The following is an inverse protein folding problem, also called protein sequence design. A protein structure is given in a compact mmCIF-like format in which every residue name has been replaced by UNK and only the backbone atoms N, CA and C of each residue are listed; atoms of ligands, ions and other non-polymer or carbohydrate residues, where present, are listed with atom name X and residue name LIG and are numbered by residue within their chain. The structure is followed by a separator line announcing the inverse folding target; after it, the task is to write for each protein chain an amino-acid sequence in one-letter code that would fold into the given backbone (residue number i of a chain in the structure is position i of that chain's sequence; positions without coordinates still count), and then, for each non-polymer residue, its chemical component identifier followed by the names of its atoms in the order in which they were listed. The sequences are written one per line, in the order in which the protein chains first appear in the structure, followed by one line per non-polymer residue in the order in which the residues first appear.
data_IF_686307369208
#
_entry.id   IF_686307369208
#
_cell.length_a   1.000
_cell.length_b   1.000
_cell.length_c   1.000
_cell.angle_alpha   90.00
_cell.angle_beta   90.00
_cell.angle_gamma   90.00
#
_symmetry.space_group_name_H-M   'P 1'
#
loop_
_entity.id
_entity.type
_entity.pdbx_description
1 polymer ?
#
# COMPACT_ATOMS: atom_id res chain seq x y z
N UNK A 1 3.54 -41.65 -6.27
CA UNK A 1 4.16 -40.52 -5.92
C UNK A 1 4.48 -39.49 -5.03
N UNK A 2 5.16 -39.45 -4.61
CA UNK A 2 5.14 -38.58 -2.92
C UNK A 2 5.98 -37.49 -3.75
N UNK A 3 4.50 -36.19 -3.54
CA UNK A 3 4.73 -35.09 -4.41
C UNK A 3 6.08 -34.42 -2.32
N UNK A 4 7.28 -34.93 -3.17
CA UNK A 4 8.45 -33.87 -2.13
C UNK A 4 8.13 -32.39 -2.02
N UNK A 5 7.43 -31.72 -1.16
CA UNK A 5 6.95 -30.37 -0.49
C UNK A 5 8.17 -29.45 -1.12
N UNK A 6 8.62 -29.27 -2.24
CA UNK A 6 10.22 -28.65 -2.59
C UNK A 6 9.20 -27.27 -2.26
N UNK A 7 9.59 -26.27 -1.13
CA UNK A 7 9.41 -24.96 -1.42
C UNK A 7 10.11 -24.39 -2.65
N UNK A 8 9.42 -24.20 -3.62
CA UNK A 8 10.62 -23.70 -5.10
C UNK A 8 10.23 -22.00 -5.07
N UNK A 9 11.24 -21.27 -4.18
CA UNK A 9 10.80 -19.83 -4.32
C UNK A 9 11.44 -19.44 -5.25
N UNK A 10 10.27 -18.73 -6.02
CA UNK A 10 10.64 -17.90 -7.00
C UNK A 10 11.56 -16.77 -7.25
N UNK A 11 11.78 -15.99 -6.67
CA UNK A 11 12.60 -15.18 -6.11
C UNK A 11 13.55 -14.98 -4.61
N UNK A 12 14.73 -15.67 -4.45
CA UNK A 12 15.19 -15.23 -3.16
C UNK A 12 15.58 -13.67 -2.88
N UNK A 13 16.03 -13.13 -3.28
CA UNK A 13 16.36 -11.73 -3.21
C UNK A 13 15.22 -11.16 -2.32
N UNK A 14 13.53 -11.05 -3.24
CA UNK A 14 12.06 -10.85 -2.65
C UNK A 14 12.14 -11.36 -1.12
N UNK A 15 12.24 -12.31 -1.42
CA UNK A 15 11.68 -13.57 0.24
C UNK A 15 12.95 -12.86 1.23
N UNK A 16 14.26 -12.36 0.98
CA UNK A 16 14.78 -12.45 1.88
C UNK A 16 14.69 -10.75 2.52
N UNK A 17 14.52 -9.88 1.35
CA UNK A 17 14.37 -8.41 1.74
C UNK A 17 12.99 -8.14 2.21
N UNK A 18 12.10 -8.75 1.60
CA UNK A 18 10.77 -8.57 2.39
C UNK A 18 10.66 -9.30 3.96
N UNK A 19 11.73 -10.60 4.16
CA UNK A 19 11.62 -10.71 5.68
C UNK A 19 12.37 -9.75 6.56
N UNK A 20 13.55 -9.09 6.27
CA UNK A 20 14.47 -8.36 6.65
C UNK A 20 12.92 -6.89 6.74
N UNK A 21 12.62 -6.43 6.00
CA UNK A 21 11.93 -5.29 6.05
C UNK A 21 10.90 -5.61 7.28
N UNK A 22 10.10 -6.39 7.32
CA UNK A 22 9.17 -7.19 8.29
C UNK A 22 9.88 -6.79 9.65
N UNK A 23 11.29 -7.50 9.86
CA UNK A 23 11.91 -7.45 11.13
C UNK A 23 12.24 -6.16 11.65
N UNK A 24 12.61 -5.30 10.92
CA UNK A 24 13.05 -3.76 10.67
C UNK A 24 11.91 -3.47 10.88
N UNK A 25 10.42 -3.41 10.38
CA UNK A 25 9.43 -2.03 10.44
C UNK A 25 8.79 -2.81 12.05
N UNK A 26 8.80 -4.09 12.43
CA UNK A 26 8.42 -4.70 14.26
C UNK A 26 9.77 -3.48 14.97
N UNK A 27 11.35 -3.69 14.96
CA UNK A 27 11.60 -3.37 15.73
C UNK A 27 11.38 -1.62 15.88
N UNK A 28 11.46 -0.48 14.53
CA UNK A 28 10.32 0.50 14.14
C UNK A 28 9.82 0.67 15.23
N UNK A 29 8.63 0.29 14.98
CA UNK A 29 7.35 -0.11 15.65
C UNK A 29 7.64 -0.07 16.95
N UNK A 30 8.24 -0.57 17.79
CA UNK A 30 8.48 -0.89 19.05
C UNK A 30 9.17 0.04 19.77
N UNK A 31 9.87 0.58 18.76
CA UNK A 31 11.04 2.04 19.06
C UNK A 31 9.17 3.31 19.24
N UNK A 32 9.05 3.47 18.24
CA UNK A 32 8.10 4.02 17.79
C UNK A 32 7.16 4.96 19.25
N UNK A 33 6.68 3.25 19.14
CA UNK A 33 5.61 3.35 20.90
C UNK A 33 5.89 3.16 22.53
N UNK A 34 7.40 3.50 22.57
CA UNK A 34 8.06 3.89 23.67
C UNK A 34 7.59 5.06 24.09
N UNK A 35 7.10 6.10 23.28
CA UNK A 35 6.75 7.54 24.11
C UNK A 35 5.63 7.21 24.58
N UNK A 36 4.57 6.80 23.87
CA UNK A 36 2.65 6.15 24.26
C UNK A 36 3.06 5.29 25.00
N UNK A 37 4.08 4.81 25.97
CA UNK A 37 4.28 4.16 26.79
C UNK A 37 4.81 4.20 28.18
N UNK A 38 5.19 5.07 28.23
CA UNK A 38 5.50 6.14 29.43
C UNK A 38 4.63 5.74 30.38
N UNK A 39 5.22 5.27 31.50
CA UNK A 39 4.13 4.77 32.88
C UNK A 39 3.41 3.39 32.57
N UNK A 40 3.41 3.22 31.38
CA UNK A 40 2.44 1.46 31.11
C UNK A 40 3.54 0.71 30.49
N UNK A 41 3.96 -0.32 31.51
CA UNK A 41 5.10 -0.86 30.57
C UNK A 41 4.15 -2.06 29.75
N UNK A 42 3.42 -2.49 30.44
CA UNK A 42 1.98 -3.30 29.55
C UNK A 42 1.38 -3.49 28.48
N UNK A 43 1.44 -1.79 27.94
CA UNK A 43 1.36 -1.27 26.59
C UNK A 43 2.18 -1.84 25.57
N UNK A 44 3.83 -1.60 25.71
CA UNK A 44 4.66 -1.56 24.73
C UNK A 44 4.55 -3.22 24.76
N UNK A 45 4.42 -4.05 25.70
CA UNK A 45 4.65 -5.57 25.51
C UNK A 45 3.33 -5.80 24.41
N UNK A 46 2.49 -5.24 24.93
CA UNK A 46 0.93 -5.32 23.56
C UNK A 46 1.10 -5.28 22.39
N UNK A 47 1.83 -4.02 22.16
CA UNK A 47 1.94 -3.28 20.64
C UNK A 47 3.17 -4.44 20.26
N UNK A 48 4.45 -4.90 20.98
CA UNK A 48 5.16 -5.82 20.44
C UNK A 48 4.56 -7.27 20.48
N UNK A 49 3.77 -7.94 21.02
CA UNK A 49 3.38 -8.87 20.87
C UNK A 49 2.27 -9.05 19.57
N UNK A 50 1.85 -8.27 19.72
CA UNK A 50 0.13 -7.45 18.60
C UNK A 50 1.23 -7.96 16.77
N UNK A 51 2.32 -6.74 16.99
CA UNK A 51 3.02 -6.60 16.30
C UNK A 51 3.75 -7.87 15.30
N UNK A 52 4.31 -8.81 16.23
CA UNK A 52 4.85 -10.18 16.20
C UNK A 52 4.14 -11.25 15.61
N UNK A 53 2.60 -11.59 16.03
CA UNK A 53 1.92 -12.08 15.46
C UNK A 53 1.55 -11.77 14.33
N UNK A 54 1.24 -10.76 14.09
CA UNK A 54 0.93 -10.21 12.82
C UNK A 54 2.05 -10.35 11.48
N UNK A 55 3.40 -10.22 11.71
CA UNK A 55 4.57 -10.84 11.21
C UNK A 55 4.40 -12.16 11.13
N UNK A 56 4.03 -12.51 11.90
CA UNK A 56 4.20 -14.03 11.74
C UNK A 56 3.56 -14.60 10.88
N UNK A 57 1.85 -14.55 10.92
CA UNK A 57 0.54 -15.02 10.21
C UNK A 57 1.56 -14.27 8.63
N UNK A 58 1.63 -13.05 8.71
CA UNK A 58 1.85 -12.47 7.36
C UNK A 58 3.24 -13.42 6.86
N UNK A 59 4.56 -14.39 7.26
CA UNK A 59 4.96 -14.66 6.60
C UNK A 59 4.15 -16.17 6.37
N UNK A 60 3.33 -16.71 7.24
CA UNK A 60 2.26 -17.92 6.74
C UNK A 60 2.07 -17.93 6.02
N UNK A 61 0.90 -16.49 5.96
CA UNK A 61 0.42 -16.41 4.85
C UNK A 61 1.14 -16.27 2.71
N UNK A 62 2.42 -15.44 3.16
CA UNK A 62 3.53 -15.35 2.11
C UNK A 62 3.71 -16.60 1.92
N UNK A 63 4.15 -17.69 2.08
CA UNK A 63 4.48 -18.82 1.95
C UNK A 63 3.62 -20.23 1.33
N UNK A 64 2.02 -19.50 1.89
CA UNK A 64 0.94 -20.25 1.47
C UNK A 64 0.50 -20.15 0.15
N UNK A 65 0.43 -18.70 -0.12
CA UNK A 65 -0.08 -18.26 -1.33
C UNK A 65 1.10 -18.48 -2.43
N UNK A 66 2.11 -18.79 -1.65
CA UNK A 66 3.13 -18.69 -2.99
C UNK A 66 2.96 -20.20 -3.72
N UNK A 67 2.69 -20.89 -2.78
CA UNK A 67 1.87 -22.70 -3.13
C UNK A 67 0.92 -22.43 -3.90
N UNK A 68 0.09 -21.34 -4.14
CA UNK A 68 -1.29 -21.80 -4.37
C UNK A 68 -1.29 -21.48 -6.00
N UNK A 69 -1.93 -22.76 -6.86
CA UNK A 69 -1.90 -22.67 -8.36
C UNK A 69 -3.38 -21.70 -8.64
N UNK A 70 -3.24 -20.41 -8.41
CA UNK A 70 -4.06 -19.08 -8.72
C UNK A 70 -5.19 -19.60 -10.11
N UNK A 71 -3.68 -19.75 -11.39
CA UNK A 71 -4.51 -19.81 -12.77
C UNK A 71 -5.70 -21.28 -12.88
N UNK A 72 -5.65 -22.18 -11.66
CA UNK A 72 -6.51 -23.08 -11.42
C UNK A 72 -7.95 -22.69 -11.05
N UNK A 73 -7.76 -21.72 -10.40
CA UNK A 73 -8.95 -21.27 -9.57
C UNK A 73 -10.05 -20.76 -10.39
N UNK A 74 -11.37 -20.99 -10.46
CA UNK A 74 -12.80 -21.14 -11.22
C UNK A 74 -12.98 -19.44 -10.86
N UNK A 75 -13.48 -18.54 -12.13
CA UNK A 75 -13.70 -16.75 -12.51
C UNK A 75 -14.88 -17.46 -11.52
N UNK A 76 -15.52 -17.89 -10.82
CA UNK A 76 -17.01 -17.30 -10.47
C UNK A 76 -16.32 -17.32 -8.82
N UNK A 77 -15.09 -17.93 -8.35
CA UNK A 77 -14.64 -17.78 -6.90
C UNK A 77 -14.34 -16.47 -6.77
N UNK A 78 -13.35 -15.93 -7.81
CA UNK A 78 -13.12 -14.36 -7.95
C UNK A 78 -14.45 -13.64 -7.93
N UNK A 79 -15.53 -13.66 -8.10
CA UNK A 79 -17.00 -12.84 -8.34
C UNK A 79 -16.84 -12.89 -6.57
N UNK A 80 -17.69 -14.31 -6.18
CA UNK A 80 -17.59 -14.86 -4.72
C UNK A 80 -16.91 -13.38 -3.85
N UNK A 81 -15.70 -13.66 -3.88
CA UNK A 81 -14.75 -12.94 -3.49
C UNK A 81 -15.01 -11.56 -3.60
N UNK A 82 -15.21 -10.98 -4.78
CA UNK A 82 -15.40 -9.46 -5.02
C UNK A 82 -16.59 -8.88 -3.95
N UNK A 83 -17.64 -9.74 -4.09
CA UNK A 83 -19.16 -9.25 -3.57
C UNK A 83 -18.64 -9.39 -2.15
N UNK A 84 -18.19 -10.42 -1.47
CA UNK A 84 -16.89 -10.64 -0.04
C UNK A 84 -16.47 -9.53 -0.02
N UNK A 85 -15.50 -9.23 -0.48
CA UNK A 85 -14.94 -7.57 -0.12
C UNK A 85 -16.12 -6.62 -0.22
N UNK A 86 -16.60 -6.03 -1.30
CA UNK A 86 -17.34 -5.20 -1.18
C UNK A 86 -18.34 -5.11 0.05
N UNK A 87 -19.07 -5.95 0.65
CA UNK A 87 -19.77 -6.21 1.84
C UNK A 87 -18.95 -5.74 2.83
N UNK A 88 -18.15 -6.04 2.93
CA UNK A 88 -17.20 -5.75 4.04
C UNK A 88 -16.80 -4.21 4.03
N UNK A 89 -15.95 -3.56 2.73
CA UNK A 89 -16.45 -2.30 2.92
C UNK A 89 -17.33 -1.64 3.08
N UNK A 90 -18.74 -2.14 3.10
CA UNK A 90 -19.70 -1.68 3.39
C UNK A 90 -20.22 -1.22 4.66
N UNK A 91 -19.70 -2.96 5.28
CA UNK A 91 -19.63 -3.11 6.77
C UNK A 91 -18.80 -2.48 7.45
N UNK A 92 -17.90 -2.03 7.13
CA UNK A 92 -16.77 -0.96 8.35
C UNK A 92 -18.23 0.01 8.64
N UNK A 93 -18.72 0.49 7.94
CA UNK A 93 -19.50 2.24 8.88
C UNK A 93 -20.51 1.89 9.53
N UNK A 94 -20.59 0.53 9.88
CA UNK A 94 -21.60 0.03 10.93
C UNK A 94 -20.48 -0.04 12.18
N UNK A 95 -19.32 0.12 12.35
CA UNK A 95 -17.97 0.01 13.25
C UNK A 95 -18.04 1.25 13.87
N UNK A 96 -18.38 2.59 13.11
CA UNK A 96 -17.83 4.00 13.78
C UNK A 96 -16.41 4.45 12.96
N UNK A 97 -16.20 5.71 13.08
CA UNK A 97 -14.87 6.17 12.42
C UNK A 97 -13.97 6.77 13.66
N UNK A 98 -12.54 6.44 12.63
CA UNK A 98 -10.97 6.61 13.12
C UNK A 98 -10.65 7.70 12.21
N UNK A 99 -10.25 8.50 13.03
CA UNK A 99 -9.63 9.58 12.22
C UNK A 99 -10.64 10.35 11.47
N UNK A 100 -11.83 10.53 11.31
CA UNK A 100 -13.04 10.93 10.39
C UNK A 100 -12.80 9.78 9.19
N UNK A 101 -12.20 9.08 9.24
CA UNK A 101 -12.67 7.22 8.67
C UNK A 101 -13.37 6.75 8.80
N UNK A 102 -14.34 5.61 8.31
CA UNK A 102 -15.26 3.83 8.54
C UNK A 102 -14.52 3.80 7.88
N UNK A 103 -13.32 2.89 7.86
CA UNK A 103 -12.35 2.23 6.89
C UNK A 103 -11.81 0.55 7.90
N UNK A 104 -12.25 0.56 9.14
CA UNK A 104 -11.53 -0.59 9.71
C UNK A 104 -13.23 -1.08 10.68
N UNK A 105 -13.19 -2.43 10.40
CA UNK A 105 -13.67 -3.43 11.35
C UNK A 105 -13.11 -3.73 12.67
N UNK A 106 -13.78 -3.87 13.72
CA UNK A 106 -13.04 -3.91 14.98
C UNK A 106 -13.21 -5.74 15.33
N UNK A 107 -12.20 -5.83 15.55
CA UNK A 107 -12.17 -7.70 15.59
C UNK A 107 -11.98 -7.74 17.82
N UNK A 108 -12.71 -7.63 18.19
CA UNK A 108 -12.41 -7.13 19.63
C UNK A 108 -11.99 -5.93 20.19
N UNK A 109 -11.10 -6.58 21.14
CA UNK A 109 -10.01 -4.77 21.88
C UNK A 109 -8.56 -5.45 21.02
N UNK A 110 -8.29 -6.33 20.27
CA UNK A 110 -7.11 -6.79 20.46
C UNK A 110 -6.38 -6.08 18.70
N UNK A 111 -7.88 -6.32 17.79
CA UNK A 111 -7.17 -6.00 16.17
C UNK A 111 -8.18 -5.44 15.56
N UNK A 112 -7.63 -4.57 14.33
CA UNK A 112 -8.26 -4.03 13.10
C UNK A 112 -8.04 -3.97 12.26
N UNK A 113 -9.20 -4.49 11.21
CA UNK A 113 -9.39 -5.05 10.05
C UNK A 113 -9.82 -4.27 9.31
N UNK A 114 -8.88 -3.30 8.04
CA UNK A 114 -9.29 -2.67 6.76
C UNK A 114 -9.40 -3.33 5.54
N UNK A 115 -10.38 -3.41 5.36
CA UNK A 115 -11.04 -4.10 3.92
C UNK A 115 -10.25 -3.85 2.45
N UNK A 116 -10.34 -2.23 2.50
CA UNK A 116 -9.83 -1.83 1.35
C UNK A 116 -8.39 -2.35 1.44
N UNK A 117 -7.05 -2.63 2.08
CA UNK A 117 -6.04 -3.44 1.76
C UNK A 117 -6.32 -4.39 1.19
N UNK A 118 -6.74 -5.61 1.75
CA UNK A 118 -7.33 -6.48 0.85
C UNK A 118 -7.74 -5.94 -0.64
N UNK A 119 -8.97 -5.40 -0.96
CA UNK A 119 -9.32 -4.88 -2.16
C UNK A 119 -8.21 -4.66 -3.01
N UNK A 120 -7.05 -3.99 -2.74
CA UNK A 120 -5.85 -3.84 -3.61
C UNK A 120 -5.27 -4.84 -3.73
N UNK A 121 -4.69 -5.52 -3.32
CA UNK A 121 -4.65 -6.69 -3.55
C UNK A 121 -5.61 -7.81 -4.26
N UNK A 122 -6.77 -8.11 -4.29
CA UNK A 122 -7.66 -8.70 -4.93
C UNK A 122 -7.83 -8.20 -6.38
N UNK A 123 -7.69 -6.93 -6.41
CA UNK A 123 -8.17 -6.38 -7.73
C UNK A 123 -6.78 -6.62 -8.69
N UNK A 124 -5.67 -6.57 -8.33
CA UNK A 124 -4.61 -6.97 -8.99
C UNK A 124 -4.60 -8.58 -9.29
N UNK A 125 -4.68 -9.47 -8.84
CA UNK A 125 -4.65 -10.94 -8.94
C UNK A 125 -6.29 -10.84 -9.67
N UNK A 126 -7.22 -10.51 -9.66
CA UNK A 126 -8.46 -10.57 -9.97
C UNK A 126 -8.55 -10.04 -11.34
N UNK A 127 -7.72 -9.00 -11.70
CA UNK A 127 -6.84 -8.38 -13.28
C UNK A 127 -6.58 -9.07 -14.02
N UNK A 128 -5.21 -9.87 -13.40
CA UNK A 128 -4.48 -10.98 -14.08
C UNK A 128 -5.45 -12.04 -14.33
N UNK A 129 -5.96 -12.75 -13.63
CA UNK A 129 -7.04 -13.75 -13.82
C UNK A 129 -8.48 -13.57 -15.38
N UNK A 130 -8.78 -12.17 -15.19
CA UNK A 130 -9.40 -11.58 -16.36
C UNK A 130 -8.65 -12.00 -17.57
N UNK A 131 -7.77 -10.83 -17.85
CA UNK A 131 -7.39 -10.55 -18.60
C UNK A 131 -6.24 -11.66 -19.13
N UNK A 132 -6.03 -12.63 -18.67
CA UNK A 132 -5.13 -14.17 -19.10
C UNK A 132 -5.37 -14.99 -19.86
N UNK A 133 -6.96 -14.48 -20.76
CA UNK A 133 -7.04 -15.28 -21.42
C UNK A 133 -6.83 -14.50 -22.88
N UNK A 134 -6.44 -15.06 -23.80
CA UNK A 134 -6.45 -14.73 -25.40
C UNK A 134 -7.84 -14.68 -26.11
N UNK A 135 -7.95 -13.78 -25.87
CA UNK A 135 -9.77 -13.93 -26.27
C UNK A 135 -10.08 -13.25 -27.59
N UNK A 136 -11.28 -13.30 -28.53
CA UNK A 136 -11.82 -12.68 -29.61
C UNK A 136 -11.66 -11.01 -29.04
N UNK A 137 -11.21 -10.38 -29.77
CA UNK A 137 -11.65 -8.21 -29.57
C UNK A 137 -12.60 -8.22 -28.70
N UNK A 138 -13.63 -8.70 -28.96
CA UNK A 138 -14.76 -8.71 -28.72
C UNK A 138 -14.90 -9.05 -26.78
N UNK A 139 -14.38 -10.24 -26.42
CA UNK A 139 -14.31 -10.78 -24.92
C UNK A 139 -13.64 -10.30 -24.44
N UNK A 140 -12.22 -9.59 -24.52
CA UNK A 140 -11.20 -8.73 -24.36
C UNK A 140 -11.54 -7.29 -23.97
N UNK A 141 -12.35 -6.56 -24.84
CA UNK A 141 -13.34 -5.75 -24.48
C UNK A 141 -14.31 -5.66 -22.96
N UNK A 142 -15.05 -6.86 -22.85
CA UNK A 142 -16.33 -6.97 -22.27
C UNK A 142 -15.34 -7.44 -21.04
N UNK A 143 -14.32 -7.55 -21.01
CA UNK A 143 -13.52 -7.98 -19.80
C UNK A 143 -13.25 -6.62 -19.35
N UNK A 144 -12.01 -5.67 -20.01
CA UNK A 144 -11.71 -4.47 -19.61
C UNK A 144 -13.13 -3.76 -18.94
N UNK A 145 -14.12 -3.56 -19.96
CA UNK A 145 -15.17 -3.01 -19.44
C UNK A 145 -15.93 -3.31 -17.94
N UNK A 146 -16.41 -4.92 -17.08
CA UNK A 146 -16.52 -5.14 -16.20
C UNK A 146 -15.52 -5.08 -15.24
N UNK A 147 -13.94 -5.39 -15.62
CA UNK A 147 -12.66 -4.62 -14.29
C UNK A 147 -13.55 -3.53 -14.17
N UNK A 148 -12.82 -2.49 -14.73
CA UNK A 148 -13.21 -0.64 -14.64
C UNK A 148 -14.65 -0.83 -13.95
N UNK A 149 -16.05 -1.37 -14.48
CA UNK A 149 -16.89 -1.15 -13.69
C UNK A 149 -16.77 -1.71 -11.87
N UNK A 150 -16.27 -3.03 -11.70
CA UNK A 150 -15.47 -3.21 -10.79
C UNK A 150 -14.36 -2.07 -9.93
N UNK A 151 -13.73 -1.97 -10.68
CA UNK A 151 -13.12 -0.71 -9.68
C UNK A 151 -13.70 0.15 -9.36
N UNK A 152 -14.59 0.88 -9.98
CA UNK A 152 -15.07 2.21 -9.94
C UNK A 152 -16.02 1.72 -8.69
N UNK A 153 -16.61 0.89 -8.61
CA UNK A 153 -17.62 0.22 -7.08
C UNK A 153 -17.02 0.52 -5.87
N UNK A 154 -15.38 -0.89 -6.23
CA UNK A 154 -14.69 -0.03 -5.15
C UNK A 154 -14.68 1.02 -4.63
N UNK A 155 -13.97 1.79 -5.83
CA UNK A 155 -13.41 3.27 -5.78
C UNK A 155 -14.56 4.35 -5.05
N UNK A 156 -15.54 3.95 -5.49
CA UNK A 156 -16.86 4.75 -4.51
C UNK A 156 -17.16 4.33 -3.96
N UNK A 157 -16.92 3.46 -3.19
CA UNK A 157 -17.25 2.73 -2.04
C UNK A 157 -16.58 3.08 -1.06
N UNK A 158 -14.65 3.20 -1.15
CA UNK A 158 -13.81 3.68 -0.33
C UNK A 158 -13.60 5.12 -0.38
N UNK A 159 -14.29 5.64 -1.29
CA UNK A 159 -14.06 7.58 -1.46
C UNK A 159 -15.21 7.63 -0.18
N UNK A 160 -16.78 7.38 -0.83
CA UNK A 160 -17.74 8.07 0.02
C UNK A 160 -18.48 7.21 1.03
N UNK A 161 -18.30 5.75 1.34
CA UNK A 161 -19.11 5.66 2.41
C UNK A 161 -17.90 5.15 3.15
N UNK A 162 -16.36 5.28 3.07
CA UNK A 162 -15.73 5.11 3.79
C UNK A 162 -14.91 6.34 4.16
N UNK A 163 -15.10 7.46 3.37
CA UNK A 163 -14.39 8.58 3.71
C UNK A 163 -12.82 8.22 3.66
N UNK A 164 -12.10 7.40 2.87
CA UNK A 164 -10.55 6.85 3.02
C UNK A 164 -10.32 7.22 1.61
N UNK A 165 -9.73 8.64 1.83
CA UNK A 165 -8.93 9.50 0.44
C UNK A 165 -7.83 8.38 -0.02
N UNK A 166 -7.24 8.39 0.84
CA UNK A 166 -5.56 7.71 0.76
C UNK A 166 -5.98 5.72 -0.08
N UNK A 167 -6.23 5.55 0.75
CA UNK A 167 -6.99 3.90 -0.09
C UNK A 167 -7.50 4.25 -1.36
N UNK A 168 -8.58 4.98 -1.75
CA UNK A 168 -9.14 5.65 -2.97
C UNK A 168 -7.85 5.33 -3.93
N UNK A 169 -7.24 6.77 -3.57
CA UNK A 169 -6.39 6.83 -4.83
C UNK A 169 -5.36 5.84 -4.98
N UNK A 170 -4.81 5.16 -3.81
CA UNK A 170 -4.04 3.68 -3.90
C UNK A 170 -4.72 2.97 -5.09
N UNK A 171 -5.60 2.81 -4.70
CA UNK A 171 -6.63 1.61 -5.39
C UNK A 171 -6.87 1.98 -6.34
N UNK A 172 -6.98 3.34 -7.33
CA UNK A 172 -7.66 4.38 -8.53
C UNK A 172 -6.52 3.62 -9.32
N UNK A 173 -5.15 3.78 -8.73
CA UNK A 173 -3.81 4.27 -9.71
C UNK A 173 -3.16 2.35 -9.72
N UNK A 174 -3.65 1.69 -8.83
CA UNK A 174 -3.28 -0.03 -9.07
C UNK A 174 -4.53 -0.38 -10.28
N UNK A 175 -5.50 -0.17 -10.43
CA UNK A 175 -6.67 -0.68 -11.41
C UNK A 175 -6.18 0.02 -12.66
N UNK A 176 -5.95 1.67 -12.65
CA UNK A 176 -5.18 2.07 -13.68
C UNK A 176 -4.10 1.36 -14.10
N UNK A 177 -3.20 0.97 -13.57
CA UNK A 177 -2.04 0.11 -13.97
C UNK A 177 -2.08 -1.25 -14.63
N UNK A 178 -2.97 -1.53 -13.93
CA UNK A 178 -3.55 -3.19 -14.48
C UNK A 178 -4.47 -3.06 -15.52
N UNK A 179 -5.14 -1.77 -15.76
CA UNK A 179 -6.03 -1.78 -17.36
C UNK A 179 -5.05 -1.46 -18.54
N UNK A 180 -3.41 -0.53 -17.82
CA UNK A 180 -2.60 -0.05 -19.35
C UNK A 180 -1.87 -1.57 -19.58
N UNK A 181 -1.72 -2.59 -19.31
CA UNK A 181 -0.63 -3.47 -18.95
C UNK A 181 -1.52 -4.39 -20.43
N UNK A 182 -2.69 -4.82 -20.36
CA UNK A 182 -3.01 -6.06 -21.73
C UNK A 182 -2.92 -5.39 -22.81
N UNK A 183 -1.68 -5.31 -23.94
CA UNK A 183 -1.87 -4.96 -25.10
C UNK A 183 -3.30 -5.62 -26.24
N UNK A 184 -4.32 -5.07 -26.12
CA UNK A 184 -5.77 -5.35 -26.35
C UNK A 184 -6.02 -4.68 -27.31
N UNK A 185 -6.01 -5.16 -28.48
CA UNK A 185 -6.49 -4.40 -29.98
C UNK A 185 -7.95 -4.08 -29.93
N UNK A 186 -7.92 -2.94 -30.11
CA UNK A 186 -9.65 -2.26 -30.37
C UNK A 186 -9.84 -1.36 -28.54
N UNK A 187 -9.04 -1.36 -27.72
CA UNK A 187 -8.97 -0.81 -26.59
C UNK A 187 -8.34 0.28 -26.17
N UNK A 188 -6.92 0.33 -27.57
CA UNK A 188 -6.02 1.19 -27.33
C UNK A 188 -6.85 2.80 -27.17
N UNK A 189 -7.77 3.09 -27.87
CA UNK A 189 -8.46 4.14 -27.90
C UNK A 189 -8.71 4.59 -26.08
N UNK A 190 -9.10 3.64 -25.33
CA UNK A 190 -9.72 4.02 -24.17
C UNK A 190 -8.51 4.17 -23.08
N UNK A 191 -7.63 3.20 -23.77
CA UNK A 191 -6.22 3.37 -22.62
C UNK A 191 -5.61 4.49 -23.22
N UNK A 192 -5.49 5.47 -24.00
CA UNK A 192 -5.17 6.99 -24.25
C UNK A 192 -6.13 8.03 -23.42
N UNK A 193 -7.22 7.76 -23.39
CA UNK A 193 -8.19 8.69 -22.50
C UNK A 193 -8.31 8.63 -21.38
N UNK A 194 -7.94 7.47 -20.37
CA UNK A 194 -7.57 7.19 -19.46
C UNK A 194 -5.88 7.61 -19.04
N UNK A 195 -5.06 7.41 -19.89
CA UNK A 195 -3.74 8.26 -19.58
C UNK A 195 -3.84 10.04 -19.72
N UNK A 196 -4.94 10.45 -20.57
CA UNK A 196 -4.89 12.11 -20.52
C UNK A 196 -5.69 12.27 -19.42
N UNK A 197 -6.78 11.56 -18.82
CA UNK A 197 -7.33 11.66 -17.77
C UNK A 197 -6.70 11.65 -16.34
N UNK A 198 -5.57 10.77 -16.29
CA UNK A 198 -4.74 10.70 -15.23
C UNK A 198 -3.64 12.08 -15.38
N UNK A 199 -3.42 12.37 -16.26
CA UNK A 199 -2.38 13.67 -16.54
C UNK A 199 -3.17 14.66 -16.37
N UNK A 200 -4.61 14.70 -16.66
CA UNK A 200 -5.21 16.14 -16.09
C UNK A 200 -5.60 16.18 -14.48
N UNK A 201 -5.82 15.01 -14.19
CA UNK A 201 -5.84 14.96 -12.81
C UNK A 201 -4.54 15.43 -12.05
N UNK A 202 -3.23 14.61 -11.94
CA UNK A 202 -2.02 15.30 -11.99
C UNK A 202 -2.10 16.51 -11.78
N UNK A 203 -2.40 17.11 -12.83
CA UNK A 203 -2.52 18.87 -13.09
C UNK A 203 -3.38 19.63 -12.17
N UNK A 204 -4.37 19.24 -12.20
CA UNK A 204 -5.32 19.73 -10.89
C UNK A 204 -5.03 19.61 -9.72
N UNK A 205 -4.15 18.39 -8.68
CA UNK A 205 -3.46 18.80 -8.07
C UNK A 205 -2.10 19.84 -7.67
N UNK A 206 -1.62 19.82 -8.25
CA UNK A 206 -0.88 20.85 -9.04
C UNK A 206 -1.43 22.26 -8.81
N UNK A 207 -2.66 22.46 -9.56
CA UNK A 207 -3.42 23.50 -9.41
C UNK A 207 -3.85 23.63 -8.15
N UNK A 208 -4.54 23.24 -6.96
CA UNK A 208 -5.02 22.64 -5.93
C UNK A 208 -4.01 23.50 -4.90
N UNK A 209 -2.78 23.44 -5.49
CA UNK A 209 -1.53 23.19 -4.40
C UNK A 209 -1.10 24.83 -4.83
N UNK A 210 -1.58 25.63 -6.13
CA UNK A 210 -0.93 27.17 -6.75
C UNK A 210 -1.63 28.10 -5.21
N UNK A 211 -0.70 29.35 -5.63
CA UNK A 211 -1.66 30.55 -4.02
C UNK A 211 -2.30 30.84 -4.19
N UNK A 212 -3.12 31.33 -5.73
CA UNK A 212 -4.39 31.93 -5.59
C UNK A 212 -5.85 30.66 -5.20
N UNK A 213 -5.26 29.19 -5.52
CA UNK A 213 -6.37 28.29 -4.93
C UNK A 213 -6.36 28.58 -3.93
N UNK A 214 -5.13 28.05 -2.79
CA UNK A 214 -5.09 28.01 -1.46
C UNK A 214 -5.64 29.30 -0.84
N UNK A 215 -5.57 30.49 -1.04
CA UNK A 215 -5.82 31.48 -0.75
C UNK A 215 -7.34 31.54 -1.03
N UNK A 216 -7.93 31.00 -1.60
CA UNK A 216 -9.13 31.06 -1.80
C UNK A 216 -9.81 29.88 -0.66
N UNK A 217 -9.07 28.62 -0.76
CA UNK A 217 -9.54 27.92 0.18
C UNK A 217 -9.40 28.37 1.33
N UNK A 218 -8.82 29.33 2.21
CA UNK A 218 -8.41 29.52 3.53
C UNK A 218 -10.02 29.64 4.08
N UNK A 219 -10.58 30.51 3.11
CA UNK A 219 -12.25 30.86 3.89
C UNK A 219 -13.26 29.46 4.09
N UNK A 220 -12.34 28.47 4.28
CA UNK A 220 -13.40 26.98 3.97
C UNK A 220 -12.84 26.43 4.65
N UNK A 221 -11.70 26.79 5.58
CA UNK A 221 -10.79 25.67 6.31
C UNK A 221 -11.12 24.70 7.28
N UNK A 222 -12.90 24.44 7.58
CA UNK A 222 -13.55 24.05 8.64
C UNK A 222 -13.50 22.42 7.87
N UNK A 223 -13.25 22.32 6.86
CA UNK A 223 -13.21 20.88 5.70
C UNK A 223 -12.21 20.26 5.96
N UNK A 224 -12.27 19.24 6.40
CA UNK A 224 -10.96 18.05 6.83
C UNK A 224 -10.09 17.85 6.00
N UNK A 225 -10.33 18.00 4.39
CA UNK A 225 -9.64 17.59 3.38
C UNK A 225 -8.80 19.08 2.68
N UNK A 226 -9.78 19.81 2.94
CA UNK A 226 -8.92 21.30 2.53
C UNK A 226 -7.93 21.75 3.85
N UNK A 227 -8.15 21.47 5.02
CA UNK A 227 -7.22 21.68 5.90
C UNK A 227 -5.44 20.51 5.86
N UNK A 228 -6.11 19.48 4.83
CA UNK A 228 -4.26 18.77 4.65
C UNK A 228 -4.38 19.13 3.24
N UNK A 229 -4.75 20.04 2.50
CA UNK A 229 -3.87 20.96 1.22
C UNK A 229 -3.20 22.01 1.65
N UNK A 230 -4.04 22.28 2.72
CA UNK A 230 -3.46 23.92 2.95
C UNK A 230 -2.37 23.80 4.09
N UNK A 231 -2.64 22.93 4.59
CA UNK A 231 -0.96 22.41 5.53
C UNK A 231 -0.14 21.71 4.59
N UNK A 232 -0.24 21.23 3.35
CA UNK A 232 0.84 20.79 2.45
C UNK A 232 1.23 22.00 1.99
N UNK A 233 0.21 23.03 1.18
CA UNK A 233 0.70 24.25 1.00
C UNK A 233 1.70 25.48 1.92
N UNK A 234 1.52 25.20 2.75
CA UNK A 234 2.36 26.30 4.30
C UNK A 234 2.05 25.54 5.63
N UNK A 235 2.88 24.46 6.12
CA UNK A 235 2.47 23.91 7.25
C UNK A 235 2.69 24.78 8.21
N UNK A 236 3.53 26.03 8.08
CA UNK A 236 4.24 26.94 9.63
C UNK A 236 2.90 27.36 9.07
N UNK A 237 1.84 28.25 8.79
CA UNK A 237 0.78 28.56 8.96
C UNK A 237 -0.58 27.76 9.69
N UNK A 238 -0.68 26.55 9.53
CA UNK A 238 -1.00 25.82 9.99
C UNK A 238 -0.90 25.22 11.15
N UNK A 239 0.19 25.49 12.00
CA UNK A 239 0.91 24.93 13.27
C UNK A 239 0.59 24.53 14.09
N UNK A 240 -1.14 24.97 14.33
CA UNK A 240 -1.89 24.50 15.65
C UNK A 240 -3.23 23.35 14.86
N UNK A 241 -2.86 22.86 14.10
CA UNK A 241 -3.77 22.44 13.62
C UNK A 241 -3.56 20.82 12.55
N UNK A 242 -3.76 21.12 11.38
CA UNK A 242 -3.45 19.93 10.18
C UNK A 242 -1.87 20.20 9.91
N UNK A 243 -1.20 21.15 10.06
CA UNK A 243 0.57 21.57 10.25
C UNK A 243 1.33 21.21 10.73
N UNK A 244 0.95 20.91 11.85
CA UNK A 244 1.25 20.65 13.55
C UNK A 244 2.39 19.38 13.21
N UNK A 245 1.31 18.22 12.32
CA UNK A 245 1.93 17.21 12.03
C UNK A 245 3.15 17.02 11.21
N UNK A 246 2.98 17.31 9.87
CA UNK A 246 3.76 17.95 9.16
C UNK A 246 5.31 18.76 9.75
N UNK A 247 5.14 19.41 10.53
CA UNK A 247 6.09 20.45 11.11
C UNK A 247 6.87 19.41 11.84
N UNK A 248 6.74 18.69 12.91
CA UNK A 248 6.94 17.43 13.85
C UNK A 248 7.56 16.44 12.79
N UNK A 249 7.27 16.13 11.41
CA UNK A 249 7.79 15.32 10.96
C UNK A 249 8.98 16.13 10.18
N UNK A 250 9.27 17.15 9.58
CA UNK A 250 10.31 18.16 9.38
C UNK A 250 11.50 18.73 10.19
N UNK A 251 11.07 18.50 11.47
CA UNK A 251 11.69 18.89 13.01
C UNK A 251 12.25 17.36 12.92
N UNK A 252 11.78 16.64 13.34
CA UNK A 252 12.48 15.03 12.80
C UNK A 252 13.68 14.86 12.04
N UNK A 253 13.25 14.78 11.01
CA UNK A 253 14.10 15.00 9.61
C UNK A 253 14.99 15.44 10.00
N UNK A 254 15.31 17.10 10.39
CA UNK A 254 16.37 17.62 10.73
C UNK A 254 17.22 17.27 11.85
N UNK A 255 17.14 16.66 13.13
CA UNK A 255 17.18 16.17 13.96
C UNK A 255 18.29 15.08 13.39
N UNK A 256 17.81 14.08 12.62
CA UNK A 256 18.16 12.67 12.78
C UNK A 256 19.47 13.33 11.87
N UNK A 257 19.79 14.17 11.35
CA UNK A 257 21.46 14.41 10.27
C UNK A 257 21.25 13.43 9.50
N UNK A 258 23.22 12.59 9.80
CA UNK A 258 23.77 11.99 9.04
C UNK A 258 23.65 10.42 9.60
N UNK A 259 23.55 10.13 10.85
CA UNK A 259 23.83 8.96 11.52
C UNK A 259 22.78 8.61 12.62
N UNK A 260 21.75 9.89 12.63
CA UNK A 260 20.51 9.93 13.95
C UNK A 260 21.30 10.11 15.27
N UNK A 261 20.07 9.85 15.90
CA UNK A 261 20.28 9.97 17.76
C UNK A 261 20.58 8.76 17.99
N UNK A 262 20.21 7.62 17.08
CA UNK A 262 20.64 6.44 17.87
C UNK A 262 19.35 5.79 18.27
N UNK A 263 19.02 4.43 17.89
CA UNK A 263 18.05 3.53 18.09
C UNK A 263 16.97 3.82 19.54
N UNK A 264 15.91 4.29 19.65
CA UNK A 264 15.26 4.00 20.88
C UNK A 264 15.05 5.96 21.56
N UNK A 265 15.97 6.77 20.56
CA UNK A 265 16.34 8.24 21.32
C UNK A 265 15.61 8.75 20.43
N UNK A 266 14.67 8.74 19.62
CA UNK A 266 13.89 9.89 19.01
C UNK A 266 13.37 10.75 20.09
N UNK A 267 13.57 12.33 20.13
CA UNK A 267 12.88 13.15 20.99
C UNK A 267 11.13 13.50 20.97
N UNK A 268 10.97 13.03 19.28
CA UNK A 268 9.49 13.57 18.57
C UNK A 268 7.92 12.51 19.79
N UNK A 269 8.98 10.83 19.33
CA UNK A 269 7.57 9.99 20.28
C UNK A 269 7.20 10.61 21.32
N UNK A 270 8.57 11.18 22.34
CA UNK A 270 7.55 11.88 23.82
C UNK A 270 6.88 13.12 23.78
N UNK A 271 6.97 13.91 22.32
CA UNK A 271 6.48 14.96 22.44
C UNK A 271 4.99 14.99 21.46
N UNK A 272 3.86 13.80 22.09
CA UNK A 272 2.52 13.80 21.39
C UNK A 272 2.63 13.63 19.74
N UNK A 273 3.47 12.73 19.55
CA UNK A 273 3.48 12.95 17.74
C UNK A 273 2.79 11.63 17.69
N UNK A 274 1.58 12.55 16.54
CA UNK A 274 0.58 11.74 16.28
C UNK A 274 0.69 10.54 15.52
N UNK A 275 -0.11 9.32 15.95
CA UNK A 275 0.42 8.23 14.91
C UNK A 275 1.86 7.73 14.68
N UNK A 276 2.74 7.18 15.56
CA UNK A 276 4.20 7.67 15.12
C UNK A 276 4.53 6.24 14.67
N UNK A 277 3.94 5.54 15.13
CA UNK A 277 4.09 3.90 14.57
C UNK A 277 3.54 3.39 13.40
N UNK A 278 2.47 4.27 12.91
CA UNK A 278 1.62 3.82 11.55
C UNK A 278 2.30 4.70 10.48
N UNK A 279 1.62 5.80 10.01
CA UNK A 279 1.94 6.69 9.15
C UNK A 279 3.03 7.62 9.02
N UNK A 280 2.98 7.61 10.03
CA UNK A 280 4.55 8.97 10.16
C UNK A 280 5.67 8.43 11.02
N UNK A 281 5.90 7.02 10.90
CA UNK A 281 6.85 5.86 11.02
C UNK A 281 8.25 6.76 10.47
N UNK A 282 8.01 6.90 9.41
CA UNK A 282 9.16 7.23 8.80
C UNK A 282 10.45 8.61 9.25
N UNK A 283 9.75 9.45 9.97
CA UNK A 283 9.60 10.55 10.52
C UNK A 283 10.68 10.02 11.57
N UNK A 284 10.35 8.79 12.55
CA UNK A 284 11.14 7.92 13.93
C UNK A 284 12.49 7.76 12.94
N UNK A 285 12.21 6.56 12.11
CA UNK A 285 13.46 5.89 11.32
C UNK A 285 14.54 7.16 11.25
N UNK A 286 14.18 8.31 10.52
CA UNK A 286 14.94 9.01 10.03
C UNK A 286 15.65 9.71 11.23
N UNK A 287 15.05 10.29 12.47
CA UNK A 287 15.22 10.46 13.70
C UNK A 287 16.16 9.40 14.89
N UNK A 288 16.20 8.71 14.61
CA UNK A 288 16.96 8.15 15.14
C UNK A 288 18.45 6.69 14.35
N UNK A 289 17.61 7.00 12.98
CA UNK A 289 18.77 6.39 12.15
C UNK A 289 19.78 7.34 10.71
N UNK A 290 18.77 8.65 11.44
CA UNK A 290 19.72 9.33 10.41
C UNK A 290 19.48 9.54 9.11
N UNK A 291 20.20 9.91 8.05
CA UNK A 291 19.83 10.29 6.50
C UNK A 291 20.58 8.45 6.28
N UNK A 292 21.40 8.04 6.74
CA UNK A 292 21.68 6.65 6.28
C UNK A 292 20.85 5.83 6.85
N UNK A 293 20.23 5.59 7.45
CA UNK A 293 18.83 4.38 7.99
C UNK A 293 17.64 4.96 6.98
N UNK A 294 17.74 6.08 6.58
CA UNK A 294 16.81 6.58 5.03
C UNK A 294 16.67 5.75 3.76
N UNK A 295 18.13 5.66 3.35
CA UNK A 295 18.95 5.23 2.25
C UNK A 295 18.94 3.59 2.61
N UNK A 296 19.12 3.26 3.98
CA UNK A 296 19.16 1.75 3.82
C UNK A 296 17.63 1.49 3.75
N UNK A 297 16.44 1.58 4.33
CA UNK A 297 15.49 1.17 4.01
C UNK A 297 15.29 1.47 2.19
N UNK A 298 15.48 2.92 1.55
CA UNK A 298 15.61 2.98 0.02
C UNK A 298 15.98 1.63 -0.59
N UNK A 299 17.23 1.36 -0.24
CA UNK A 299 17.75 0.19 -0.44
C UNK A 299 17.06 -1.26 -0.50
N UNK A 300 16.75 -1.44 0.65
CA UNK A 300 15.79 -2.61 1.15
C UNK A 300 14.35 -2.48 0.18
N UNK A 301 13.68 -1.67 0.24
CA UNK A 301 12.59 -1.03 -0.70
C UNK A 301 13.68 -1.89 -2.71
N UNK A 302 14.07 -1.30 -2.72
CA UNK A 302 14.78 -1.23 -4.25
C UNK A 302 15.08 -3.04 -4.30
N UNK A 303 15.62 -3.73 -3.07
CA UNK A 303 15.51 -4.81 -3.33
C UNK A 303 14.33 -5.89 -3.72
N UNK A 304 13.25 -5.19 -3.38
CA UNK A 304 11.68 -6.39 -3.34
C UNK A 304 11.12 -5.34 -4.42
N UNK A 305 11.52 -3.94 -5.09
CA UNK A 305 10.84 -3.67 -6.06
C UNK A 305 11.48 -3.97 -7.86
N UNK A 306 12.62 -3.90 -7.54
CA UNK A 306 13.70 -4.20 -8.98
C UNK A 306 13.48 -5.21 -9.39
N UNK A 307 13.22 -6.52 -8.91
CA UNK A 307 13.02 -7.86 -9.29
C UNK A 307 11.46 -8.17 -9.60
N UNK A 308 10.45 -7.47 -9.12
CA UNK A 308 9.00 -6.99 -9.11
C UNK A 308 9.07 -6.84 -10.62
N UNK A 309 9.61 -5.33 -11.13
CA UNK A 309 9.32 -4.79 -12.03
C UNK A 309 10.65 -5.60 -13.11
N UNK A 310 11.66 -5.51 -13.10
CA UNK A 310 12.61 -6.47 -14.01
C UNK A 310 11.80 -7.76 -14.41
N UNK A 311 10.68 -8.74 -13.46
CA UNK A 311 10.17 -9.81 -13.87
C UNK A 311 9.28 -9.67 -14.73
N UNK A 312 8.23 -8.46 -14.72
CA UNK A 312 7.00 -8.48 -15.29
C UNK A 312 7.27 -7.54 -16.84
N UNK A 313 8.87 -7.16 -16.97
CA UNK A 313 9.16 -6.69 -18.42
C UNK A 313 9.41 -7.41 -19.05
N UNK A 314 10.30 -9.00 -18.29
CA UNK A 314 10.68 -10.05 -18.96
C UNK A 314 9.66 -10.85 -19.48
N UNK A 315 8.48 -11.07 -18.43
CA UNK A 315 7.75 -12.22 -18.48
C UNK A 315 6.84 -11.86 -20.11
N UNK A 316 6.54 -13.18 -20.37
CA UNK A 316 6.07 -13.25 -21.56
C UNK A 316 4.18 -13.26 -21.54
N UNK A 317 3.97 -13.89 -20.29
CA UNK A 317 2.58 -13.93 -20.18
C UNK A 317 1.87 -12.58 -19.23
N UNK A 318 1.10 -12.20 -19.99
CA UNK A 318 0.42 -11.55 -19.69
C UNK A 318 -0.04 -11.28 -18.17
N UNK A 319 -0.58 -12.36 -17.66
CA UNK A 319 -1.43 -12.66 -15.70
C UNK A 319 -0.03 -12.51 -14.88
N UNK A 320 1.22 -12.91 -15.48
CA UNK A 320 2.34 -12.36 -14.71
C UNK A 320 2.93 -11.16 -14.83
N UNK A 321 2.75 -10.68 -16.04
CA UNK A 321 3.02 -9.20 -15.77
C UNK A 321 2.35 -8.18 -15.17
N UNK A 322 0.75 -8.61 -14.92
CA UNK A 322 -0.54 -7.82 -14.54
C UNK A 322 0.11 -7.78 -12.96
N UNK A 323 0.60 -8.96 -12.07
CA UNK A 323 0.56 -9.16 -11.03
C UNK A 323 1.55 -8.84 -10.35
N UNK A 324 2.82 -8.81 -11.21
CA UNK A 324 4.05 -8.47 -10.97
C UNK A 324 4.18 -6.85 -11.07
N UNK A 325 3.97 -6.13 -12.01
CA UNK A 325 3.55 -5.00 -12.14
C UNK A 325 2.54 -4.14 -11.36
N UNK A 326 1.51 -4.99 -11.17
CA UNK A 326 0.71 -4.57 -10.23
C UNK A 326 1.06 -4.68 -8.64
N UNK A 327 1.60 -5.63 -7.93
CA UNK A 327 2.67 -5.48 -6.98
C UNK A 327 3.71 -4.53 -6.78
N UNK A 328 4.18 -4.15 -7.81
CA UNK A 328 5.30 -3.13 -8.08
C UNK A 328 4.78 -1.78 -7.70
N UNK A 329 3.55 -1.52 -8.36
CA UNK A 329 2.91 -0.23 -8.20
C UNK A 329 2.30 0.23 -6.94
N UNK A 330 1.71 -1.49 -6.33
CA UNK A 330 0.86 -1.26 -5.09
C UNK A 330 1.92 -0.66 -3.44
N UNK A 331 3.30 -1.29 -3.60
CA UNK A 331 4.39 -0.91 -2.68
C UNK A 331 4.77 0.86 -3.58
N UNK A 332 4.99 0.78 -4.47
CA UNK A 332 5.52 1.83 -4.87
C UNK A 332 4.86 3.50 -4.47
N UNK A 333 3.51 2.89 -4.81
CA UNK A 333 2.50 4.06 -4.46
C UNK A 333 2.30 4.64 -3.10
N UNK A 334 2.40 3.28 -2.00
CA UNK A 334 2.26 3.61 -0.88
C UNK A 334 3.51 4.26 -0.34
N UNK A 335 4.86 3.96 -0.95
CA UNK A 335 6.38 4.61 -0.20
C UNK A 335 5.78 6.52 -0.80
N UNK A 336 5.90 6.50 -2.04
CA UNK A 336 5.51 7.85 -2.53
C UNK A 336 4.46 8.65 -1.65
N UNK A 337 3.34 7.95 -1.45
CA UNK A 337 2.51 8.90 -0.76
C UNK A 337 2.78 8.95 0.66
N UNK A 338 3.14 8.27 1.47
CA UNK A 338 3.83 8.34 3.04
C UNK A 338 4.95 9.25 2.49
N UNK A 339 6.36 8.95 2.39
CA UNK A 339 7.45 9.63 2.07
C UNK A 339 7.14 11.29 1.62
N UNK A 340 5.94 11.10 0.16
CA UNK A 340 6.10 13.10 -0.47
C UNK A 340 4.88 13.56 1.15
N UNK A 341 3.77 12.58 1.91
CA UNK A 341 2.98 13.04 2.55
C UNK A 341 4.09 13.94 3.95
N UNK A 342 4.62 13.16 4.27
CA UNK A 342 5.63 12.98 6.09
C UNK A 342 6.57 13.99 5.71
N UNK A 343 6.98 14.42 3.87
CA UNK A 343 7.94 15.54 3.51
C UNK A 343 7.30 16.86 3.03
N UNK A 344 6.42 16.93 3.52
CA UNK A 344 5.32 18.33 2.66
C UNK A 344 5.49 18.17 1.52
N UNK A 345 5.81 17.66 0.47
CA UNK A 345 5.61 17.43 -1.01
C UNK A 345 4.03 17.36 -1.29
N UNK A 346 3.33 16.94 -0.99
CA UNK A 346 2.30 15.80 -1.08
C UNK A 346 1.06 16.34 -0.14
N UNK A 347 0.16 16.27 0.04
CA UNK A 347 -1.03 16.00 0.96
C UNK A 347 -1.36 15.07 2.08
N UNK A 348 -1.16 15.20 3.18
CA UNK A 348 -1.12 13.69 3.99
C UNK A 348 -2.22 13.11 3.64
N UNK A 349 -2.20 11.86 3.21
CA UNK A 349 -3.24 10.56 2.57
C UNK A 349 -3.05 9.86 3.72
N UNK A 350 -1.91 9.57 4.62
CA UNK A 350 -2.33 8.72 6.04
C UNK A 350 -2.89 7.27 5.34
N UNK A 351 -1.73 7.03 4.34
CA UNK A 351 -1.27 5.70 3.88
C UNK A 351 -0.17 5.20 4.51
N UNK A 352 -0.31 4.07 5.21
CA UNK A 352 1.21 3.10 5.95
C UNK A 352 2.04 2.95 4.95
N UNK A 353 3.47 3.03 5.48
CA UNK A 353 4.97 2.31 4.75
C UNK A 353 4.52 1.10 4.74
N UNK A 354 4.42 0.05 3.86
CA UNK A 354 4.09 -0.97 3.90
C UNK A 354 5.53 -2.21 4.19
N UNK A 355 5.23 -2.85 5.01
CA UNK A 355 6.14 -4.08 5.69
C UNK A 355 6.88 -3.25 6.77
N UNK A 356 6.92 -1.88 7.40
CA UNK A 356 7.39 -0.73 8.01
C UNK A 356 6.41 -1.04 9.04
N UNK A 357 5.05 0.04 8.57
CA UNK A 357 4.00 0.82 9.41
C UNK A 357 3.66 -0.34 10.53
N UNK A 358 3.07 0.08 11.48
CA UNK A 358 2.15 -0.50 12.53
C UNK A 358 0.85 -0.89 11.83
N UNK A 359 0.21 -2.12 11.32
CA UNK A 359 -0.87 -2.05 11.00
C UNK A 359 -0.89 -3.63 10.57
N UNK A 360 -1.92 -4.45 11.15
CA UNK A 360 -2.04 -5.47 11.20
C UNK A 360 -2.89 -6.03 9.65
N UNK A 361 -3.54 -5.22 9.01
CA UNK A 361 -3.93 -5.79 7.56
C UNK A 361 -3.12 -5.10 6.51
N UNK A 362 -2.53 -3.72 6.81
CA UNK A 362 -1.64 -3.75 5.75
C UNK A 362 -0.37 -4.58 5.73
N UNK A 363 0.05 -4.97 6.67
CA UNK A 363 1.27 -5.90 6.77
C UNK A 363 0.69 -7.57 5.93
N UNK A 364 -0.63 -7.57 6.73
CA UNK A 364 -1.02 -9.19 6.14
C UNK A 364 -1.19 -9.33 4.43
N UNK A 365 -1.71 -7.79 4.08
CA UNK A 365 -2.17 -7.83 2.28
C UNK A 365 -0.90 -7.46 1.55
N UNK A 366 0.13 -6.76 2.03
CA UNK A 366 1.55 -6.81 1.52
C UNK A 366 2.40 -8.17 1.76
N UNK A 367 1.96 -9.07 2.90
CA UNK A 367 3.04 -10.23 2.75
C UNK A 367 2.61 -11.15 1.27
N UNK A 368 0.99 -10.85 1.22
CA UNK A 368 -0.23 -11.56 0.64
C UNK A 368 0.13 -11.32 -1.12
N UNK A 369 0.36 -9.78 -0.94
CA UNK A 369 0.46 -9.51 -2.28
C UNK A 369 1.86 -10.25 -3.02
N UNK A 370 3.08 -10.48 -2.38
CA UNK A 370 4.37 -10.51 -2.13
C UNK A 370 4.43 -12.02 -2.64
N UNK A 371 3.46 -12.99 -1.65
CA UNK A 371 2.59 -14.27 -1.92
C UNK A 371 2.69 -14.55 -3.67
N UNK A 372 1.73 -14.32 -3.90
CA UNK A 372 1.10 -14.00 -4.96
C UNK A 372 2.08 -13.49 -6.67
N UNK A 373 2.30 -12.21 -6.24
CA UNK A 373 4.09 -12.27 -7.31
C UNK A 373 4.86 -13.45 -7.18
N UNK A 374 5.71 -13.66 -5.78
CA UNK A 374 6.29 -15.06 -5.77
C UNK A 374 5.96 -16.34 -6.68
N UNK A 375 4.60 -16.74 -6.40
CA UNK A 375 3.19 -17.77 -6.89
C UNK A 375 3.51 -17.57 -9.02
N UNK A 376 3.10 -16.03 -9.24
CA UNK A 376 3.20 -16.27 -10.58
C UNK A 376 5.27 -16.09 -11.12
N UNK A 377 6.02 -15.79 -10.69
CA UNK A 377 7.41 -16.15 -10.50
C UNK A 377 8.06 -17.40 -10.79
N UNK A 378 7.67 -18.56 -10.09
CA UNK A 378 7.62 -19.72 -9.91
C UNK A 378 6.85 -20.28 -10.99
N UNK A 379 5.92 -19.45 -11.53
CA UNK A 379 4.80 -20.29 -12.63
C UNK A 379 5.71 -20.29 -13.90
N UNK A 380 6.30 -18.97 -13.80
CA UNK A 380 6.52 -18.46 -15.43
C UNK A 380 8.09 -19.51 -15.80
N UNK A 381 8.80 -19.79 -14.43
CA UNK A 381 9.71 -20.38 -14.62
C UNK A 381 9.57 -22.26 -15.36
N UNK A 382 8.76 -22.55 -14.65
CA UNK A 382 8.11 -24.12 -14.82
C UNK A 382 7.77 -24.13 -16.55
N UNK A 383 6.70 -22.84 -17.01
CA UNK A 383 6.31 -22.54 -18.53
C UNK A 383 7.48 -22.44 -19.78
N UNK A 384 8.75 -21.76 -18.79
CA UNK A 384 9.87 -21.34 -19.43
C UNK A 384 10.82 -22.74 -19.55
N UNK A 385 10.57 -23.51 -18.78
CA UNK A 385 11.20 -24.57 -18.15
C UNK A 385 11.21 -26.34 -19.45
N UNK A 386 9.54 -25.92 -19.51
CA UNK A 386 8.50 -27.17 -20.31
C UNK A 386 8.83 -26.66 -21.58
N UNK A 387 8.91 -25.38 -22.24
CA UNK A 387 9.03 -25.16 -23.34
C UNK A 387 10.76 -25.05 -24.16
N UNK A 388 11.26 -25.14 -23.34
CA UNK A 388 12.63 -25.37 -23.96
C UNK A 388 13.01 -27.11 -23.84
N UNK A 389 12.43 -27.99 -23.59
CA UNK A 389 12.23 -29.60 -23.85
C UNK A 389 11.59 -29.89 -25.03
#
# INVERSE_FOLDING_TARGET
MKKHFNLTIGNKLVTFSSIVLVIFGSLMVASAEMGNSVGDTTYLTRVIVKQAIFAFIGVISYFAIMNLKLYKVRISFYYIFYVGILFALIACRAFGAINGAYAWIWLGSFATIQPSEFAKVFMIVFGAKLFSKDGTIEKNRNAFVKYGIMAIIYFIVIFKVQSDFGSAVVLGVICYCVMMIPPIKGIKKYQNWMSIAVIFAILIVFFLLSEPVTNWMKGHSDNYMIGRFLAAADPFLYRYDNGYHVIMSLVSFANGNIFGLGYGNSIHKYMNFPNPSNDFILPVIVEELGIIGFFGLVIAYGLVLVPLMYGSLKSKYTSTKIVLLGVFVYFTIHFILNVGGVGALIPLTGVPLLLISSGGSSLLASMMSLGFAQAEMVRNRYIDEDNSR
#
